data_IF_126112878108
#
_entry.id   IF_126112878108
#
_cell.length_a   1.000
_cell.length_b   1.000
_cell.length_c   1.000
_cell.angle_alpha   90.00
_cell.angle_beta   90.00
_cell.angle_gamma   90.00
#
_symmetry.space_group_name_H-M   'P 1'
#
loop_
_entity.id
_entity.type
_entity.pdbx_description
1 polymer ?
#
# COMPACT_ATOMS: atom_id res chain seq x y z
N UNK A 1 18.46 6.82 15.64
CA UNK A 1 19.36 6.30 15.79
C UNK A 1 20.68 6.56 15.02
N UNK A 2 21.68 6.93 15.81
CA UNK A 2 23.13 7.35 15.24
C UNK A 2 23.28 6.07 14.74
N UNK A 3 24.05 5.72 14.00
CA UNK A 3 24.44 4.53 12.53
C UNK A 3 26.10 5.25 12.33
N UNK A 4 27.21 4.04 12.91
CA UNK A 4 28.11 4.58 12.47
C UNK A 4 29.15 3.72 11.94
N UNK A 5 29.74 3.55 11.07
CA UNK A 5 31.15 3.39 10.06
C UNK A 5 31.87 2.90 10.66
N UNK A 6 32.13 1.36 11.03
CA UNK A 6 34.10 1.10 11.55
C UNK A 6 34.73 1.73 9.84
N UNK A 7 35.48 2.49 10.16
CA UNK A 7 36.45 2.63 9.03
C UNK A 7 38.55 2.34 9.47
N UNK A 8 39.07 1.72 8.91
CA UNK A 8 40.36 1.59 9.41
C UNK A 8 40.96 2.86 8.88
N UNK A 9 41.76 3.31 9.60
CA UNK A 9 42.58 4.75 9.51
C UNK A 9 44.25 3.77 8.69
N UNK A 10 44.14 4.13 7.78
CA UNK A 10 45.70 3.59 7.05
C UNK A 10 46.66 3.89 7.38
N UNK A 11 47.00 5.27 8.42
CA UNK A 11 48.29 5.89 8.85
C UNK A 11 48.28 4.96 10.28
N UNK A 12 47.14 4.87 11.30
CA UNK A 12 47.19 4.42 12.77
C UNK A 12 47.13 2.87 12.43
N UNK A 13 46.31 2.40 11.55
CA UNK A 13 45.53 0.98 11.94
C UNK A 13 44.76 0.93 13.15
N UNK A 14 44.66 2.05 13.67
CA UNK A 14 43.16 2.15 14.53
C UNK A 14 41.54 2.38 13.86
N UNK A 15 40.61 1.44 14.31
CA UNK A 15 39.71 1.32 14.06
C UNK A 15 38.87 2.42 14.53
N UNK A 16 38.82 3.15 13.90
CA UNK A 16 37.77 4.18 14.31
C UNK A 16 36.11 4.40 13.72
N UNK A 17 35.59 4.87 14.56
CA UNK A 17 33.75 4.59 14.38
C UNK A 17 33.29 6.10 14.31
N UNK A 18 33.34 6.74 12.57
CA UNK A 18 32.76 7.89 12.02
C UNK A 18 30.61 7.64 12.25
N UNK A 19 30.43 8.56 13.01
CA UNK A 19 29.36 9.00 12.93
C UNK A 19 28.48 9.27 11.55
N UNK A 20 27.85 8.52 10.92
CA UNK A 20 27.49 8.78 9.52
C UNK A 20 25.96 9.69 9.92
N UNK A 21 25.43 9.59 10.61
CA UNK A 21 24.37 10.67 10.96
C UNK A 21 23.02 9.99 11.27
N UNK A 22 21.93 10.93 11.69
CA UNK A 22 20.33 9.83 11.85
C UNK A 22 19.94 9.51 10.40
N UNK A 23 20.55 8.38 10.53
CA UNK A 23 19.89 7.74 9.84
C UNK A 23 18.41 7.07 10.24
N UNK A 24 17.60 6.56 9.67
CA UNK A 24 16.61 5.74 10.12
C UNK A 24 15.88 5.06 8.78
N UNK A 25 15.27 3.94 10.14
CA UNK A 25 14.68 3.18 9.35
C UNK A 25 13.72 2.94 8.26
N UNK A 26 13.14 2.53 7.21
CA UNK A 26 11.68 2.71 6.61
C UNK A 26 10.49 2.61 7.81
N UNK A 27 10.46 2.01 8.57
CA UNK A 27 9.38 1.31 9.36
C UNK A 27 9.68 2.36 10.63
N UNK A 28 10.72 3.64 11.28
CA UNK A 28 10.82 4.30 11.72
C UNK A 28 10.18 5.49 10.73
N UNK A 29 10.24 5.89 9.84
CA UNK A 29 9.91 6.75 9.21
C UNK A 29 8.33 6.76 8.90
N UNK A 30 7.70 5.72 8.57
CA UNK A 30 6.56 5.08 8.77
C UNK A 30 5.67 5.48 9.78
N UNK A 31 6.06 5.22 10.88
CA UNK A 31 6.13 5.67 12.68
C UNK A 31 5.77 7.47 12.43
N UNK A 32 6.66 8.24 11.87
CA UNK A 32 6.52 9.69 12.30
C UNK A 32 5.13 10.23 11.16
N UNK A 33 4.57 9.31 10.11
CA UNK A 33 3.91 9.72 9.36
C UNK A 33 2.52 9.25 10.05
N UNK A 34 2.44 8.66 10.81
CA UNK A 34 1.35 7.31 11.45
C UNK A 34 0.77 6.50 10.09
N UNK A 35 1.80 5.99 9.54
CA UNK A 35 1.55 4.83 8.48
C UNK A 35 2.33 3.87 8.81
N UNK A 36 0.99 2.47 8.90
CA UNK A 36 1.86 1.25 8.76
C UNK A 36 2.29 0.81 7.76
N UNK A 37 3.69 -0.25 7.83
CA UNK A 37 4.24 -0.73 7.00
C UNK A 37 3.42 -1.06 5.85
N UNK A 38 2.66 -1.54 5.65
CA UNK A 38 2.09 -1.73 3.97
C UNK A 38 2.01 0.20 3.08
N UNK A 39 1.16 0.82 4.34
CA UNK A 39 1.06 2.29 3.33
C UNK A 39 2.21 2.90 3.35
N UNK A 40 3.19 2.47 3.83
CA UNK A 40 4.63 3.49 3.93
C UNK A 40 5.26 3.26 2.82
N UNK A 41 5.20 1.86 2.41
CA UNK A 41 5.77 1.33 1.14
C UNK A 41 5.63 1.60 -0.13
N UNK A 42 3.84 1.62 0.04
CA UNK A 42 3.01 1.87 -1.32
C UNK A 42 3.46 3.39 -1.53
N UNK A 43 3.71 4.30 -0.47
CA UNK A 43 3.75 5.71 -0.63
C UNK A 43 5.20 6.37 -1.12
N UNK A 44 6.02 5.29 -0.65
CA UNK A 44 7.80 5.05 -1.00
C UNK A 44 7.86 4.47 -3.13
N UNK A 45 6.83 3.66 -3.04
CA UNK A 45 7.08 2.89 -4.54
C UNK A 45 6.23 4.26 -5.45
N UNK A 46 5.02 4.86 -5.28
CA UNK A 46 4.22 5.89 -5.79
C UNK A 46 5.50 7.14 -5.75
N UNK A 47 6.52 6.84 -5.02
CA UNK A 47 7.56 8.56 -5.42
C UNK A 47 8.29 8.04 -6.34
N UNK A 48 8.50 6.39 -6.56
CA UNK A 48 9.75 6.05 -7.22
C UNK A 48 10.82 6.19 -6.40
N UNK A 49 10.78 5.63 -5.11
CA UNK A 49 11.94 5.74 -3.92
C UNK A 49 12.52 4.91 -3.90
N UNK A 50 11.20 3.67 -4.07
CA UNK A 50 11.40 2.60 -3.14
C UNK A 50 10.98 1.30 -4.94
N UNK A 51 11.44 0.21 -4.83
CA UNK A 51 10.48 -0.58 -5.91
C UNK A 51 10.17 -1.66 -5.46
N UNK A 52 9.62 -2.97 -6.17
CA UNK A 52 9.27 -4.25 -5.79
C UNK A 52 10.15 -5.01 -6.90
N UNK A 53 11.08 -5.30 -6.08
CA UNK A 53 12.18 -6.61 -7.10
C UNK A 53 11.11 -7.86 -6.90
N UNK A 54 11.33 -8.30 -7.91
CA UNK A 54 10.86 -9.94 -8.42
C UNK A 54 12.28 -11.16 -7.81
N UNK A 55 11.63 -11.50 -7.12
CA UNK A 55 12.27 -12.30 -6.29
C UNK A 55 12.49 -13.93 -6.51
N UNK A 56 12.59 -15.23 -6.89
CA UNK A 56 12.25 -16.37 -6.78
C UNK A 56 11.09 -16.87 -6.15
N UNK A 57 11.07 -16.54 -5.04
CA UNK A 57 10.35 -17.37 -3.67
C UNK A 57 9.39 -15.99 -3.54
N UNK A 58 9.48 -14.72 -3.28
CA UNK A 58 8.83 -13.49 -2.94
C UNK A 58 9.07 -12.34 -3.56
N UNK A 59 8.44 -11.73 -3.71
CA UNK A 59 8.89 -10.05 -3.76
C UNK A 59 9.20 -9.05 -3.06
N UNK A 60 10.28 -8.73 -3.07
CA UNK A 60 10.61 -8.21 -1.83
C UNK A 60 10.46 -6.44 -1.94
N UNK A 61 10.43 -5.63 -1.32
CA UNK A 61 10.06 -4.23 -1.47
C UNK A 61 11.78 -3.54 -1.12
N UNK A 62 12.08 -2.74 -1.73
CA UNK A 62 13.92 -2.57 -2.26
C UNK A 62 14.01 -1.39 -2.55
N UNK A 63 15.23 -0.05 -1.43
CA UNK A 63 15.38 1.13 -2.45
C UNK A 63 16.04 1.41 -3.86
N UNK A 64 15.18 2.15 -4.11
CA UNK A 64 16.00 2.23 -5.84
C UNK A 64 17.62 2.02 -6.05
N UNK A 65 17.66 1.97 -6.98
CA UNK A 65 19.35 2.18 -7.10
C UNK A 65 19.85 3.31 -7.19
N UNK A 66 18.82 4.71 -7.87
CA UNK A 66 19.27 6.27 -7.69
C UNK A 66 19.74 6.42 -6.56
N UNK A 67 18.58 6.05 -4.93
CA UNK A 67 18.91 6.35 -3.84
C UNK A 67 20.06 6.05 -3.29
N UNK A 68 20.69 4.89 -3.28
CA UNK A 68 21.70 4.42 -3.27
C UNK A 68 22.83 5.03 -3.79
N UNK A 69 22.77 5.23 -5.02
CA UNK A 69 24.15 6.28 -6.11
C UNK A 69 24.12 7.17 -5.55
N UNK A 70 22.73 7.40 -4.70
CA UNK A 70 23.22 9.21 -3.92
C UNK A 70 23.34 9.92 -2.93
N UNK A 71 23.86 8.26 -2.17
CA UNK A 71 23.84 7.99 -1.36
C UNK A 71 23.14 8.50 -0.31
N UNK A 72 21.59 8.67 -0.29
CA UNK A 72 20.52 8.66 0.52
C UNK A 72 19.57 7.66 1.53
N UNK A 73 19.98 6.22 0.67
CA UNK A 73 19.55 4.98 1.14
C UNK A 73 20.41 3.80 1.42
N UNK A 74 20.22 3.02 1.97
CA UNK A 74 21.61 1.89 1.60
C UNK A 74 20.46 0.84 2.38
N UNK A 75 20.51 -0.91 1.89
CA UNK A 75 20.18 -1.65 2.88
C UNK A 75 21.19 -3.05 3.60
N UNK A 76 20.63 -2.56 4.92
CA UNK A 76 21.68 -3.23 5.71
C UNK A 76 21.13 -4.74 5.80
N UNK A 77 22.70 -5.41 5.67
CA UNK A 77 22.64 -7.13 5.63
C UNK A 77 23.58 -7.66 7.10
N UNK A 78 22.24 -7.41 8.22
CA UNK A 78 22.47 -7.82 9.23
C UNK A 78 23.49 -9.79 9.50
N UNK A 79 24.00 -9.79 10.17
CA UNK A 79 24.91 -11.32 10.15
C UNK A 79 23.74 -12.39 10.87
N UNK A 80 22.90 -11.60 11.67
CA UNK A 80 21.71 -12.49 12.15
C UNK A 80 20.28 -11.40 11.99
N UNK A 81 19.13 -12.28 11.60
CA UNK A 81 17.92 -11.46 11.03
C UNK A 81 17.49 -11.01 9.74
N UNK A 82 16.66 -9.99 9.63
CA UNK A 82 16.12 -9.47 8.23
C UNK A 82 16.97 -8.79 7.56
N UNK A 83 17.09 -8.66 6.42
CA UNK A 83 17.92 -7.09 5.71
C UNK A 83 16.68 -6.51 5.79
N UNK A 84 17.22 -4.92 6.07
CA UNK A 84 16.15 -4.00 6.24
C UNK A 84 16.94 -2.48 5.52
N UNK A 85 16.19 -1.59 4.64
CA UNK A 85 16.45 -0.72 4.82
C UNK A 85 16.62 0.69 5.63
N UNK A 86 17.58 1.37 5.48
CA UNK A 86 17.89 2.88 5.85
C UNK A 86 18.31 4.17 4.89
N UNK A 87 17.22 5.18 5.55
CA UNK A 87 18.04 6.44 5.16
C UNK A 87 18.41 7.31 5.52
N UNK A 88 19.30 8.26 5.41
CA UNK A 88 19.49 9.60 5.66
C UNK A 88 18.49 11.18 5.75
N UNK A 89 19.24 11.82 6.43
CA UNK A 89 18.33 13.15 7.00
C UNK A 89 18.23 13.91 5.38
N UNK A 90 18.54 14.14 4.56
CA UNK A 90 18.48 14.66 3.12
C UNK A 90 17.35 13.75 2.09
N UNK A 91 17.27 12.76 2.38
CA UNK A 91 16.69 11.54 2.42
C UNK A 91 15.14 11.85 2.78
N UNK A 92 15.19 11.68 4.24
CA UNK A 92 13.95 11.92 4.53
C UNK A 92 13.87 13.51 4.50
N UNK A 93 14.24 14.78 4.24
CA UNK A 93 13.37 15.79 3.71
C UNK A 93 13.18 15.70 2.47
N UNK A 94 13.66 15.35 1.34
CA UNK A 94 13.35 15.03 -0.18
C UNK A 94 11.60 14.08 0.18
N UNK A 95 11.54 13.03 1.05
CA UNK A 95 10.54 12.41 0.80
C UNK A 95 8.99 13.50 1.78
N UNK A 96 9.27 13.82 2.68
CA UNK A 96 9.02 14.71 3.62
C UNK A 96 7.67 15.75 2.43
N UNK A 97 8.78 16.44 1.74
CA UNK A 97 8.34 17.15 0.32
C UNK A 97 7.45 17.14 -0.60
N UNK A 98 7.29 15.43 -0.58
CA UNK A 98 6.63 14.49 -1.60
C UNK A 98 5.53 13.83 -0.92
N UNK A 99 5.34 13.64 0.44
CA UNK A 99 4.48 12.55 1.02
C UNK A 99 3.16 12.91 0.87
N UNK A 100 1.95 13.78 1.23
CA UNK A 100 0.82 14.42 0.90
C UNK A 100 0.90 13.96 -0.52
N UNK A 101 1.64 14.55 -1.15
CA UNK A 101 1.12 14.22 -2.47
C UNK A 101 0.83 12.85 -3.05
N UNK A 102 1.84 12.42 -2.83
CA UNK A 102 2.34 10.83 -3.20
C UNK A 102 1.36 9.64 -2.30
N UNK A 103 0.65 10.09 -1.14
CA UNK A 103 -0.23 9.83 -0.24
C UNK A 103 -1.44 9.58 -1.00
N UNK A 104 -1.76 11.27 -1.04
CA UNK A 104 -2.79 11.27 -1.66
C UNK A 104 -3.21 10.64 -3.47
N UNK A 105 -2.17 10.48 -4.10
CA UNK A 105 -2.35 9.50 -5.38
C UNK A 105 -2.92 8.17 -5.04
N UNK A 106 -1.96 7.56 -3.97
CA UNK A 106 -2.82 6.29 -3.79
C UNK A 106 -4.17 6.42 -3.40
N UNK A 107 -4.67 7.31 -2.75
CA UNK A 107 -5.93 6.88 -2.36
C UNK A 107 -6.75 7.63 -3.19
N UNK A 108 -6.40 8.59 -4.35
CA UNK A 108 -7.34 9.05 -5.72
C UNK A 108 -7.61 7.87 -6.38
N UNK A 109 -9.20 7.39 -5.86
CA UNK A 109 -9.25 6.57 -7.12
C UNK A 109 -9.65 7.15 -8.44
N UNK A 110 -10.03 6.58 -9.19
CA UNK A 110 -10.40 7.17 -10.72
C UNK A 110 -11.59 7.66 -10.59
N UNK A 111 -12.45 9.02 -10.69
CA UNK A 111 -13.57 9.49 -10.70
C UNK A 111 -14.68 8.94 -10.42
N UNK A 112 -14.97 8.23 -11.45
CA UNK A 112 -16.18 7.35 -11.02
C UNK A 112 -16.22 6.51 -9.99
N UNK A 113 -15.18 5.87 -9.39
CA UNK A 113 -14.45 4.83 -8.38
C UNK A 113 -14.98 6.14 -7.12
N UNK A 114 -14.78 6.88 -7.10
CA UNK A 114 -15.10 8.30 -6.42
C UNK A 114 -16.60 8.47 -5.82
N UNK A 115 -16.81 8.41 -7.69
CA UNK A 115 -18.77 8.96 -7.45
C UNK A 115 -19.21 7.71 -7.15
N UNK A 116 -19.04 6.32 -7.33
CA UNK A 116 -19.68 5.29 -6.95
C UNK A 116 -19.45 4.86 -5.35
N UNK A 117 -18.33 5.67 -4.18
CA UNK A 117 -18.28 5.37 -2.96
C UNK A 117 -19.23 6.74 -2.89
N UNK A 118 -19.43 7.70 -2.74
CA UNK A 118 -19.81 8.93 -2.75
C UNK A 118 -22.02 8.59 -2.45
N UNK A 119 -21.74 7.75 -3.80
CA UNK A 119 -23.31 7.84 -4.13
C UNK A 119 -24.07 6.49 -2.77
N UNK A 120 -22.78 5.28 -2.70
CA UNK A 120 -22.65 3.83 -1.50
C UNK A 120 -23.13 4.45 0.15
N UNK A 121 -22.03 5.96 0.01
CA UNK A 121 -21.90 6.47 1.70
C UNK A 121 -23.18 7.14 1.64
N UNK A 122 -23.93 8.18 0.65
CA UNK A 122 -24.98 8.32 0.56
C UNK A 122 -26.15 7.86 0.37
N UNK A 123 -26.18 6.59 0.00
CA UNK A 123 -27.36 5.41 0.18
C UNK A 123 -27.36 4.99 1.57
N UNK A 124 -26.55 4.12 2.27
CA UNK A 124 -26.43 3.81 3.61
C UNK A 124 -26.78 4.78 4.29
N UNK A 125 -26.28 6.78 4.38
CA UNK A 125 -26.63 7.59 5.25
C UNK A 125 -28.30 7.79 5.00
N UNK A 126 -28.89 7.78 4.35
CA UNK A 126 -29.78 8.30 3.80
C UNK A 126 -31.41 6.91 4.44
N UNK A 127 -30.44 5.96 4.26
CA UNK A 127 -31.45 4.36 5.20
C UNK A 127 -31.45 4.57 6.39
N UNK A 128 -30.83 5.41 7.36
CA UNK A 128 -30.79 5.08 8.49
C UNK A 128 -30.83 3.63 9.13
N UNK A 129 -29.74 2.85 8.76
CA UNK A 129 -29.55 1.53 8.59
C UNK A 129 -28.70 1.53 9.70
N UNK A 130 -29.23 1.03 10.99
CA UNK A 130 -28.08 0.80 12.08
C UNK A 130 -27.44 -0.05 12.06
N UNK A 131 -27.35 -1.03 11.30
CA UNK A 131 -26.18 -2.07 10.94
C UNK A 131 -25.74 -1.60 9.64
N UNK A 132 -24.11 -0.78 9.64
CA UNK A 132 -23.25 -1.04 8.79
C UNK A 132 -23.57 -2.32 7.42
N UNK A 133 -24.31 -1.25 6.01
CA UNK A 133 -24.37 -2.67 5.24
C UNK A 133 -23.97 -3.55 4.97
N UNK A 134 -24.21 -5.09 5.40
CA UNK A 134 -23.46 -5.79 4.92
C UNK A 134 -22.62 -5.69 3.46
N UNK A 135 -20.87 -6.55 3.87
CA UNK A 135 -20.28 -6.56 1.88
C UNK A 135 -21.10 -6.97 1.10
N UNK A 136 -21.77 -7.58 1.76
CA UNK A 136 -22.68 -8.58 0.03
C UNK A 136 -23.57 -7.96 -0.37
N UNK A 137 -24.54 -6.82 0.28
CA UNK A 137 -25.27 -6.00 0.30
C UNK A 137 -24.53 -4.58 -0.65
N UNK A 138 -23.27 -4.16 0.04
CA UNK A 138 -22.67 -3.21 -0.47
C UNK A 138 -22.43 -3.76 -2.57
N UNK A 139 -21.86 -4.48 -2.26
CA UNK A 139 -21.14 -5.44 -3.34
C UNK A 139 -22.10 -5.37 -4.42
N UNK A 140 -23.68 -5.84 -3.91
CA UNK A 140 -24.65 -6.03 -4.73
C UNK A 140 -24.92 -4.82 -5.47
N UNK A 141 -25.38 -4.16 -4.49
CA UNK A 141 -25.67 -2.55 -4.86
C UNK A 141 -24.77 -1.61 -5.40
N UNK A 142 -23.43 -1.71 -5.47
CA UNK A 142 -22.15 -1.32 -7.15
C UNK A 142 -22.57 -2.07 -7.96
N UNK A 143 -22.76 -3.86 -8.32
CA UNK A 143 -23.32 -4.35 -9.36
C UNK A 143 -24.29 -3.75 -10.54
N UNK A 144 -25.51 -3.33 -9.27
CA UNK A 144 -26.47 -3.06 -9.95
C UNK A 144 -26.45 -1.64 -10.06
N UNK A 145 -25.63 -0.85 -10.11
CA UNK A 145 -25.88 0.67 -10.21
C UNK A 145 -24.49 1.09 -11.23
N UNK A 146 -23.56 0.36 -10.89
CA UNK A 146 -22.20 0.69 -11.81
C UNK A 146 -21.24 -0.75 -12.33
N UNK A 147 -22.20 -1.04 -13.23
CA UNK A 147 -21.86 -2.25 -13.78
C UNK A 147 -20.61 -1.84 -14.55
N UNK A 148 -19.79 -1.03 -15.36
CA UNK A 148 -18.55 -1.05 -15.70
C UNK A 148 -17.66 -1.01 -14.37
N UNK A 149 -18.37 -1.41 -13.34
CA UNK A 149 -16.61 -1.63 -12.59
C UNK A 149 -16.20 -2.80 -11.93
N UNK A 150 -14.88 -2.44 -11.50
CA UNK A 150 -14.33 -4.21 -12.04
C UNK A 150 -14.44 -4.23 -10.82
N UNK A 151 -14.27 -5.63 -10.71
CA UNK A 151 -13.83 -6.27 -9.01
C UNK A 151 -12.98 -5.56 -7.94
N UNK A 152 -12.03 -5.08 -9.07
CA UNK A 152 -10.85 -4.28 -8.03
C UNK A 152 -10.90 -3.45 -7.58
N UNK A 153 -12.04 -2.47 -8.12
CA UNK A 153 -12.71 -0.69 -7.95
C UNK A 153 -13.84 -1.47 -7.30
N UNK A 154 -14.68 -2.50 -7.15
CA UNK A 154 -15.48 -2.43 -6.21
C UNK A 154 -14.89 -2.38 -5.07
N UNK A 155 -13.52 -3.64 -4.80
CA UNK A 155 -12.95 -3.98 -3.41
C UNK A 155 -12.01 -2.29 -3.09
N UNK A 156 -11.58 -1.54 -3.33
CA UNK A 156 -11.07 -0.05 -2.88
C UNK A 156 -12.40 0.79 -2.83
N UNK A 157 -14.06 0.29 -3.24
CA UNK A 157 -14.69 1.60 -2.17
C UNK A 157 -15.62 0.44 -1.28
N UNK A 158 -15.43 -0.67 -1.49
CA UNK A 158 -16.13 -1.38 0.20
C UNK A 158 -15.23 -1.72 0.85
N UNK A 159 -13.86 -1.42 0.77
CA UNK A 159 -13.03 -1.81 1.74
C UNK A 159 -12.07 -2.99 2.07
N UNK A 160 -12.50 -3.90 0.78
CA UNK A 160 -11.92 -5.08 1.18
C UNK A 160 -11.54 -6.01 0.08
N UNK A 161 -10.96 -7.12 0.05
CA UNK A 161 -10.07 -7.52 -0.86
C UNK A 161 -10.51 -7.88 -2.16
N UNK A 162 -10.05 -8.05 -3.22
CA UNK A 162 -10.40 -8.32 -4.89
C UNK A 162 -10.88 -9.49 -4.58
N UNK A 163 -10.60 -10.62 -4.05
CA UNK A 163 -10.98 -12.08 -3.80
C UNK A 163 -11.95 -12.10 -2.92
N UNK A 164 -12.34 -11.45 -1.78
CA UNK A 164 -13.77 -11.03 -1.51
C UNK A 164 -14.78 -11.26 -2.11
N UNK A 165 -14.72 -10.14 -3.13
CA UNK A 165 -15.27 -9.17 -3.89
C UNK A 165 -15.88 -10.38 -4.57
N UNK A 166 -14.69 -11.39 -5.83
CA UNK A 166 -15.00 -11.93 -6.96
C UNK A 166 -15.84 -13.31 -6.11
N UNK A 167 -15.36 -13.55 -4.94
CA UNK A 167 -16.03 -14.80 -4.34
C UNK A 167 -17.61 -14.07 -4.38
N UNK A 168 -18.08 -13.16 -3.76
CA UNK A 168 -19.36 -12.86 -3.83
C UNK A 168 -20.06 -12.38 -4.75
N UNK A 169 -19.18 -12.23 -6.21
CA UNK A 169 -19.48 -11.58 -7.36
C UNK A 169 -20.36 -12.92 -7.98
N UNK A 170 -19.18 -13.84 -7.95
CA UNK A 170 -19.55 -15.62 -8.43
C UNK A 170 -20.81 -15.77 -7.40
N UNK A 171 -20.68 -15.99 -6.32
CA UNK A 171 -21.95 -16.52 -5.83
C UNK A 171 -23.47 -15.95 -6.39
N UNK A 172 -23.56 -14.55 -6.62
CA UNK A 172 -24.29 -13.74 -7.16
C UNK A 172 -24.89 -14.44 -8.73
N UNK A 173 -23.90 -14.28 -9.82
CA UNK A 173 -23.88 -14.96 -10.87
C UNK A 173 -24.63 -16.33 -10.85
N UNK A 174 -24.37 -16.99 -10.11
CA UNK A 174 -24.88 -18.80 -9.53
C UNK A 174 -26.26 -18.40 -8.93
N UNK A 175 -26.42 -17.70 -8.10
CA UNK A 175 -27.82 -17.45 -7.95
C UNK A 175 -29.11 -16.82 -8.97
N UNK A 176 -28.51 -15.95 -9.60
CA UNK A 176 -28.83 -15.98 -11.16
C UNK A 176 -29.48 -16.87 -11.95
N UNK A 177 -27.67 -17.18 -12.05
CA UNK A 177 -28.62 -18.45 -13.42
C UNK A 177 -29.23 -19.61 -12.92
N UNK A 178 -29.48 -20.22 -11.65
CA UNK A 178 -30.33 -20.84 -10.65
C UNK A 178 -32.18 -20.40 -10.77
N UNK A 179 -31.96 -19.11 -10.51
CA UNK A 179 -33.50 -18.76 -10.73
C UNK A 179 -33.89 -18.34 -11.89
N UNK A 180 -33.08 -18.21 -13.02
CA UNK A 180 -33.52 -18.79 -14.95
C UNK A 180 -34.07 -20.17 -15.20
N UNK A 181 -33.15 -21.20 -14.24
CA UNK A 181 -33.45 -22.39 -15.00
C UNK A 181 -34.96 -22.64 -13.97
N UNK A 182 -35.07 -22.37 -12.77
CA UNK A 182 -36.28 -22.69 -12.61
C UNK A 182 -37.73 -22.06 -13.34
N UNK A 183 -37.54 -20.63 -13.49
CA UNK A 183 -38.40 -19.74 -14.34
C UNK A 183 -38.83 -20.30 -15.82
N UNK A 184 -37.58 -20.79 -16.37
CA UNK A 184 -37.88 -22.04 -17.76
C UNK A 184 -38.43 -23.39 -17.75
N UNK A 185 -38.16 -23.81 -16.24
CA UNK A 185 -39.00 -24.72 -16.19
C UNK A 185 -39.97 -25.21 -15.71
N UNK A 186 -41.28 -23.64 -15.60
CA UNK A 186 -42.54 -23.40 -15.28
C UNK A 186 -43.31 -22.94 -16.04
#
# INVERSE_FOLDING_TARGET
>A
MEYFKETIDGSTGEVTNVSIGDWITITELGKRYDAGPRQTRAVLIEMGFMFVAIGEHRNKTSIMPWVEKKGWGRTIHPRNGFEFDVINEDAQRWIAQRWEKAQSSLNELPQDVQSASECLTFFVQRRDIPDDMDTRCKVKWLMDHYSFLMNVDIAKVVGVSKQRVSKIVAEFEDEMRTKKRMRLAK
#
